data_IF_296525027017
#
_entry.id   IF_296525027017
#
_cell.length_a   1.000
_cell.length_b   1.000
_cell.length_c   1.000
_cell.angle_alpha   90.00
_cell.angle_beta   90.00
_cell.angle_gamma   90.00
#
_symmetry.space_group_name_H-M   'P 1'
#
loop_
_entity.id
_entity.type
_entity.pdbx_description
1 polymer ?
#
# COMPACT_ATOMS: atom_id res chain seq x y z
N UNK A 1 4.90 0.59 25.96
CA UNK A 1 4.62 1.34 24.82
C UNK A 1 4.79 0.45 23.61
N UNK A 2 4.23 0.35 22.49
CA UNK A 2 4.68 -0.36 21.05
C UNK A 2 5.44 -0.11 20.99
N UNK A 3 6.48 -0.80 19.73
CA UNK A 3 7.61 -0.02 19.16
C UNK A 3 7.21 0.45 17.50
N UNK A 4 7.52 1.69 17.58
CA UNK A 4 7.51 1.62 16.02
C UNK A 4 8.22 1.15 14.72
N UNK A 5 7.63 -0.31 14.51
CA UNK A 5 8.18 -1.07 13.35
C UNK A 5 7.38 -1.17 11.91
N UNK A 6 7.74 -2.01 11.13
CA UNK A 6 6.99 -2.52 10.00
C UNK A 6 5.97 -3.39 10.68
N UNK A 7 6.27 -4.26 11.23
CA UNK A 7 5.76 -5.35 11.92
C UNK A 7 4.37 -4.78 12.53
N UNK A 8 4.75 -3.86 13.71
CA UNK A 8 3.50 -3.05 14.74
C UNK A 8 2.69 -2.27 13.92
N UNK A 9 2.73 -1.75 12.59
CA UNK A 9 2.11 -1.21 11.85
C UNK A 9 1.18 -2.24 11.09
N UNK A 10 1.59 -2.83 10.42
CA UNK A 10 0.96 -4.05 9.75
C UNK A 10 -0.34 -4.68 10.54
N UNK A 11 0.00 -5.38 11.79
CA UNK A 11 -0.23 -5.96 12.78
C UNK A 11 -1.12 -4.75 13.35
N UNK A 12 -1.37 -3.48 12.66
CA UNK A 12 -2.49 -2.34 13.83
C UNK A 12 -2.04 -1.86 14.96
N UNK A 13 -1.11 -2.47 15.69
CA UNK A 13 -0.63 -1.89 16.88
C UNK A 13 0.06 -1.04 17.14
N UNK A 14 0.68 -0.34 16.24
CA UNK A 14 1.12 1.13 15.95
C UNK A 14 0.05 2.36 15.88
N UNK A 15 -0.48 3.25 17.02
CA UNK A 15 -1.73 3.72 17.25
C UNK A 15 -2.19 5.26 15.94
N UNK A 16 -0.06 5.57 15.69
CA UNK A 16 -0.54 6.28 14.51
C UNK A 16 -0.63 5.54 12.87
N UNK A 17 -0.13 4.33 12.61
CA UNK A 17 -0.64 3.45 11.55
C UNK A 17 -1.84 3.85 10.99
N UNK A 18 -1.64 4.10 9.80
CA UNK A 18 -3.11 4.19 9.10
C UNK A 18 -2.23 3.39 7.55
N UNK A 19 -4.16 2.84 7.02
CA UNK A 19 -3.87 2.94 5.43
C UNK A 19 -4.26 3.90 4.66
N UNK A 20 -3.72 3.79 3.05
CA UNK A 20 -4.19 4.78 2.26
C UNK A 20 -4.68 3.81 1.44
N UNK A 21 -5.69 4.68 0.56
CA UNK A 21 -6.60 4.11 -0.71
C UNK A 21 -6.65 4.79 -1.31
N UNK A 22 -6.67 4.40 -2.61
CA UNK A 22 -7.10 5.06 -4.32
C UNK A 22 -8.57 4.25 -4.78
N UNK A 23 -9.43 5.44 -4.63
CA UNK A 23 -10.77 5.31 -5.04
C UNK A 23 -10.96 5.31 -6.08
N UNK A 24 -11.74 4.89 -7.16
CA UNK A 24 -12.39 4.92 -8.58
C UNK A 24 -13.78 4.97 -9.03
N UNK A 25 -14.46 5.36 -9.48
CA UNK A 25 -15.88 5.36 -10.11
C UNK A 25 -16.07 3.80 -11.29
N UNK A 26 -16.28 2.75 -9.99
CA UNK A 26 -16.91 1.94 -10.83
C UNK A 26 -16.04 0.47 -10.35
N UNK A 27 -15.46 0.04 -11.52
CA UNK A 27 -14.02 -0.87 -12.15
C UNK A 27 -13.24 -0.49 -12.80
N UNK A 28 -11.91 -0.56 -12.31
CA UNK A 28 -11.32 0.46 -13.26
C UNK A 28 -11.26 -0.70 -14.50
N UNK A 29 -10.64 -0.23 -15.69
CA UNK A 29 -11.07 0.02 -17.35
C UNK A 29 -9.94 0.57 -18.48
N UNK A 30 -9.37 0.13 -19.23
CA UNK A 30 -8.23 1.23 -19.75
C UNK A 30 -7.28 1.18 -18.64
N UNK A 31 -7.09 2.92 -19.27
CA UNK A 31 -5.77 3.48 -18.80
C UNK A 31 -5.69 3.37 -17.45
N UNK A 32 -6.86 3.37 -16.68
CA UNK A 32 -7.17 3.42 -15.00
C UNK A 32 -6.64 2.28 -14.50
N UNK A 33 -7.14 1.01 -15.12
CA UNK A 33 -6.75 -0.60 -15.08
C UNK A 33 -5.56 -0.80 -15.09
N UNK A 34 -4.71 -0.05 -16.14
CA UNK A 34 -3.01 -0.24 -16.03
C UNK A 34 -2.41 0.33 -14.83
N UNK A 35 -3.04 1.62 -14.25
CA UNK A 35 -2.61 2.37 -13.00
C UNK A 35 -2.76 1.65 -12.14
N UNK A 36 -3.83 0.65 -11.64
CA UNK A 36 -4.10 -0.08 -10.67
C UNK A 36 -3.33 -1.14 -10.69
N UNK A 37 -3.50 -1.84 -12.07
CA UNK A 37 -2.09 -3.10 -12.04
C UNK A 37 -1.08 -2.86 -11.80
N UNK A 38 -0.34 -1.51 -11.73
CA UNK A 38 1.02 -1.22 -11.86
C UNK A 38 1.04 -1.23 -10.44
N UNK A 39 0.48 -0.55 -9.58
CA UNK A 39 0.06 0.05 -8.68
C UNK A 39 0.13 -1.34 -7.89
N UNK A 40 -0.42 -1.96 -8.04
CA UNK A 40 -0.73 -3.04 -6.79
C UNK A 40 0.34 -4.26 -7.45
N UNK A 41 1.41 -4.55 -8.24
CA UNK A 41 2.26 -5.21 -8.58
C UNK A 41 3.39 -5.03 -7.07
N UNK A 42 3.25 -6.46 -6.83
CA UNK A 42 4.56 -6.60 -5.98
C UNK A 42 5.81 -6.10 -6.48
N UNK A 43 6.30 -6.41 -7.56
CA UNK A 43 7.93 -5.97 -8.43
C UNK A 43 7.84 -4.48 -8.87
N UNK A 44 6.32 -4.00 -8.72
CA UNK A 44 6.58 -2.61 -9.68
C UNK A 44 6.22 -1.29 -8.64
N UNK A 45 4.52 -1.15 -8.26
CA UNK A 45 4.25 -0.34 -7.75
C UNK A 45 4.80 -0.48 -5.95
N UNK A 46 4.25 -1.91 -5.37
CA UNK A 46 4.44 -1.80 -4.11
C UNK A 46 5.88 -1.90 -3.87
N UNK A 47 6.80 -2.03 -4.89
CA UNK A 47 8.62 -1.92 -4.46
C UNK A 47 9.09 -0.78 -4.38
N UNK A 48 8.12 0.15 -5.33
CA UNK A 48 8.56 1.58 -5.07
C UNK A 48 7.81 2.34 -3.84
N UNK A 49 6.45 1.55 -3.41
CA UNK A 49 6.17 2.20 -2.25
C UNK A 49 7.30 1.79 -0.90
N UNK A 50 8.12 0.38 -0.96
CA UNK A 50 9.08 0.39 0.12
C UNK A 50 10.52 1.38 0.06
N UNK A 51 10.51 1.43 -1.41
CA UNK A 51 11.89 2.20 -1.54
C UNK A 51 11.84 3.69 -0.91
N UNK A 52 10.39 4.47 -1.07
CA UNK A 52 10.26 5.34 -0.50
C UNK A 52 9.91 5.54 1.13
N UNK A 53 10.10 4.43 2.13
CA UNK A 53 9.83 4.42 3.13
C UNK A 53 8.27 4.03 3.61
N UNK A 54 7.45 3.98 2.61
CA UNK A 54 6.22 3.44 2.94
C UNK A 54 6.06 1.69 3.33
N UNK A 55 4.84 1.04 4.04
CA UNK A 55 4.90 -0.25 4.12
C UNK A 55 3.75 -0.71 2.97
N UNK A 56 4.56 -1.52 2.45
CA UNK A 56 4.09 -2.40 1.03
C UNK A 56 2.94 -3.36 1.55
N UNK A 57 1.51 -3.13 0.91
CA UNK A 57 0.91 -4.56 1.04
C UNK A 57 1.66 -5.88 1.16
N UNK A 58 0.28 -6.64 2.20
CA UNK A 58 0.54 -7.95 2.44
C UNK A 58 0.08 -8.80 0.97
N UNK A 59 1.40 -9.82 0.45
CA UNK A 59 0.53 -10.99 -0.52
C UNK A 59 -0.68 -11.56 -0.04
#
# INVERSE_FOLDING_TARGET
>A
MVEATLHSAQARQWPIARELYIFTNGTPTGPVKQLMDYLLDPKKGQHAVAEIGYIPLEK
#
